data_IF_212296796156
#
_entry.id   IF_212296796156
#
_cell.length_a   1.000
_cell.length_b   1.000
_cell.length_c   1.000
_cell.angle_alpha   90.00
_cell.angle_beta   90.00
_cell.angle_gamma   90.00
#
_symmetry.space_group_name_H-M   'P 1'
#
loop_
_entity.id
_entity.type
_entity.pdbx_description
1 polymer ?
#
# COMPACT_ATOMS: atom_id res chain seq x y z
N UNK A 1 21.77 29.54 -1.14
CA UNK A 1 22.71 29.14 0.16
C UNK A 1 22.47 28.48 0.77
N UNK A 2 21.68 27.54 0.88
CA UNK A 2 21.65 26.65 2.35
C UNK A 2 22.23 25.00 2.23
N UNK A 3 23.17 25.07 1.06
CA UNK A 3 23.69 23.07 0.81
C UNK A 3 25.08 23.86 1.18
N UNK A 4 25.27 24.33 2.47
CA UNK A 4 27.17 24.36 2.56
C UNK A 4 27.06 23.92 4.04
N UNK A 5 26.01 23.80 4.72
CA UNK A 5 26.28 23.48 5.95
C UNK A 5 26.16 21.90 5.98
N UNK A 6 27.47 21.23 5.87
CA UNK A 6 27.96 20.14 5.82
C UNK A 6 27.69 18.75 7.19
N UNK A 7 26.12 18.20 6.49
CA UNK A 7 25.27 17.36 7.31
C UNK A 7 26.58 16.32 7.15
N UNK A 8 26.74 15.95 8.29
CA UNK A 8 27.78 14.22 7.77
C UNK A 8 27.10 13.13 7.11
N UNK A 9 27.42 12.78 6.78
CA UNK A 9 26.46 11.08 6.59
C UNK A 9 26.58 10.10 7.82
N UNK A 10 27.34 10.48 8.90
CA UNK A 10 26.72 9.89 10.35
C UNK A 10 25.55 10.47 10.70
N UNK A 11 25.31 12.08 10.79
CA UNK A 11 24.22 12.37 11.22
C UNK A 11 22.68 12.23 10.46
N UNK A 12 23.20 12.02 9.13
CA UNK A 12 22.06 11.47 7.95
C UNK A 12 21.38 9.45 8.23
N UNK A 13 22.57 9.25 9.01
CA UNK A 13 22.29 7.65 8.98
C UNK A 13 21.60 7.55 10.81
N UNK A 14 22.22 8.76 11.64
CA UNK A 14 21.63 8.74 13.10
C UNK A 14 20.23 8.85 13.21
N UNK A 15 19.72 9.35 12.69
CA UNK A 15 18.20 9.62 12.81
C UNK A 15 17.26 8.12 12.62
N UNK A 16 17.54 7.30 11.39
CA UNK A 16 17.00 6.41 11.19
C UNK A 16 17.27 5.08 12.34
N UNK A 17 18.69 5.08 12.40
CA UNK A 17 19.03 4.40 13.21
C UNK A 17 18.79 4.14 14.78
N UNK A 18 18.13 5.70 15.15
CA UNK A 18 17.72 6.12 16.20
C UNK A 18 16.40 5.55 16.49
N UNK A 19 15.52 5.65 15.09
CA UNK A 19 13.90 4.99 14.89
C UNK A 19 14.14 3.28 15.16
N UNK A 20 14.73 2.55 14.41
CA UNK A 20 15.09 1.20 14.61
C UNK A 20 15.68 0.60 15.78
N UNK A 21 16.19 1.38 16.27
CA UNK A 21 17.08 0.96 18.04
C UNK A 21 15.83 0.73 19.16
N UNK A 22 15.78 -0.10 19.48
CA UNK A 22 14.49 -1.05 20.10
C UNK A 22 13.39 -1.63 19.26
N UNK A 23 13.13 -1.64 18.26
CA UNK A 23 12.42 -2.59 17.19
C UNK A 23 12.66 -4.02 16.95
N UNK A 24 12.12 -4.65 17.24
CA UNK A 24 12.68 -6.21 17.05
C UNK A 24 13.36 -6.79 15.86
N UNK A 25 14.58 -7.43 15.66
CA UNK A 25 14.97 -7.31 14.40
C UNK A 25 14.03 -8.34 12.86
N UNK A 26 13.25 -9.25 13.87
CA UNK A 26 11.40 -9.69 13.11
C UNK A 26 10.72 -9.03 12.72
N UNK A 27 10.72 -7.56 13.68
CA UNK A 27 9.57 -6.47 13.10
C UNK A 27 10.35 -5.77 12.14
N UNK A 28 11.58 -5.71 12.03
CA UNK A 28 12.21 -4.46 10.62
C UNK A 28 12.41 -5.33 9.13
N UNK A 29 12.52 -6.76 9.88
CA UNK A 29 12.65 -7.81 8.48
C UNK A 29 11.36 -7.85 8.29
N UNK A 30 10.21 -8.28 8.95
CA UNK A 30 8.97 -8.29 8.40
C UNK A 30 8.35 -6.94 7.91
N UNK A 31 8.76 -5.81 8.57
CA UNK A 31 8.34 -4.64 7.29
C UNK A 31 8.98 -4.52 6.08
N UNK A 32 10.02 -4.83 5.53
CA UNK A 32 11.11 -4.91 4.69
C UNK A 32 9.86 -6.15 4.06
N UNK A 33 9.84 -6.92 4.11
CA UNK A 33 8.97 -7.99 3.37
C UNK A 33 7.45 -7.28 2.78
N UNK A 34 7.08 -6.88 3.93
CA UNK A 34 5.44 -5.99 3.85
C UNK A 34 5.88 -5.50 2.64
N UNK A 35 6.81 -4.46 2.82
CA UNK A 35 6.99 -3.60 1.49
C UNK A 35 7.55 -4.19 0.41
N UNK A 36 8.22 -4.72 0.41
CA UNK A 36 8.40 -5.61 -1.16
C UNK A 36 7.20 -6.22 -1.91
N UNK A 37 5.97 -6.90 -0.97
CA UNK A 37 5.01 -7.01 -1.56
C UNK A 37 4.66 -5.74 -2.00
N UNK A 38 4.05 -4.66 -1.20
CA UNK A 38 3.12 -3.72 -1.88
C UNK A 38 3.84 -3.12 -3.49
N UNK A 39 5.13 -3.28 -3.16
CA UNK A 39 5.89 -2.37 -3.88
C UNK A 39 5.33 -3.60 -5.89
N UNK A 40 5.39 -4.79 -5.56
CA UNK A 40 4.92 -6.06 -6.84
C UNK A 40 3.29 -5.28 -6.61
N UNK A 41 2.46 -5.44 -5.68
CA UNK A 41 1.46 -4.71 -5.98
C UNK A 41 1.06 -3.69 -7.28
N UNK A 42 1.91 -2.76 -7.10
CA UNK A 42 1.63 -1.81 -7.88
C UNK A 42 2.22 -1.99 -8.99
N UNK A 43 3.16 -2.94 -9.01
CA UNK A 43 3.80 -3.51 -10.35
C UNK A 43 2.25 -4.30 -11.12
N UNK A 44 2.42 -5.13 -10.29
CA UNK A 44 1.20 -6.22 -10.80
C UNK A 44 -0.39 -5.09 -11.31
N UNK A 45 -0.96 -4.12 -10.75
CA UNK A 45 -1.83 -3.27 -11.20
C UNK A 45 -1.80 -2.65 -11.68
N UNK A 46 -1.08 -1.70 -12.49
CA UNK A 46 -0.02 -1.20 -13.68
C UNK A 46 -0.47 -2.32 -14.59
N UNK A 47 0.64 -2.95 -14.89
CA UNK A 47 0.54 -4.13 -16.25
C UNK A 47 -1.11 -4.62 -16.28
N UNK A 48 -1.72 -5.06 -15.31
CA UNK A 48 -3.63 -5.65 -15.34
C UNK A 48 -3.99 -4.04 -15.79
N UNK A 49 -3.74 -3.07 -15.46
CA UNK A 49 -4.36 -1.55 -15.90
C UNK A 49 -4.00 -1.94 -17.84
N UNK A 50 -2.95 -1.68 -17.93
CA UNK A 50 -2.65 -1.82 -19.33
C UNK A 50 -3.04 -3.05 -20.01
N UNK A 51 -2.99 -3.82 -19.50
CA UNK A 51 -3.40 -5.13 -20.01
C UNK A 51 -5.61 -5.09 -20.59
N UNK A 52 -5.88 -4.78 -19.30
CA UNK A 52 -7.17 -4.91 -19.61
C UNK A 52 -7.54 -3.26 -20.35
N UNK A 53 -7.24 -2.21 -20.41
CA UNK A 53 -7.13 -1.01 -20.98
C UNK A 53 -6.79 -1.43 -22.44
N UNK A 54 -5.91 -2.31 -22.83
CA UNK A 54 -5.78 -2.56 -24.23
C UNK A 54 -6.48 -3.42 -24.94
N UNK A 55 -7.66 -4.14 -23.90
CA UNK A 55 -8.77 -4.65 -24.77
C UNK A 55 -9.75 -4.17 -26.22
N UNK A 56 -10.00 -4.80 -26.80
CA UNK A 56 -10.51 -4.34 -28.02
C UNK A 56 -11.76 -3.60 -28.05
N UNK A 57 -12.83 -3.55 -26.72
CA UNK A 57 -14.11 -3.23 -26.35
C UNK A 57 -13.41 -1.44 -26.24
N UNK A 58 -12.32 -1.16 -25.36
CA UNK A 58 -12.21 -0.14 -25.19
C UNK A 58 -11.37 0.50 -26.23
N UNK A 59 -10.84 -0.18 -27.07
CA UNK A 59 -10.68 1.01 -28.13
C UNK A 59 -11.00 2.20 -28.71
N UNK A 60 -12.12 2.34 -28.79
CA UNK A 60 -12.63 3.50 -29.17
C UNK A 60 -12.31 4.86 -28.07
N UNK A 61 -11.50 4.63 -26.79
CA UNK A 61 -10.97 5.54 -25.83
C UNK A 61 -9.43 5.49 -26.82
N UNK A 62 -8.52 4.84 -27.08
CA UNK A 62 -7.74 4.72 -27.23
C UNK A 62 -6.82 4.22 -26.31
N UNK A 63 -5.57 5.77 -25.85
CA UNK A 63 -4.60 6.00 -24.84
C UNK A 63 -5.48 6.20 -23.39
N UNK A 64 -6.67 6.86 -23.90
CA UNK A 64 -7.19 7.16 -22.46
C UNK A 64 -8.12 6.11 -21.82
N UNK A 65 -8.40 4.94 -22.44
CA UNK A 65 -8.44 3.83 -21.63
C UNK A 65 -8.06 3.47 -20.62
N UNK A 66 -6.22 3.08 -20.59
CA UNK A 66 -5.51 3.09 -19.24
C UNK A 66 -5.40 4.33 -18.37
N UNK A 67 -5.26 5.33 -18.82
CA UNK A 67 -5.53 6.36 -17.94
C UNK A 67 -6.84 6.47 -16.89
N UNK A 68 -7.93 6.15 -17.46
CA UNK A 68 -8.95 5.93 -16.96
C UNK A 68 -8.64 4.67 -15.93
N UNK A 69 -8.46 3.80 -16.42
CA UNK A 69 -8.02 2.39 -15.52
C UNK A 69 -6.95 2.87 -14.15
N UNK A 70 -6.16 3.46 -14.86
CA UNK A 70 -4.84 4.05 -13.33
C UNK A 70 -5.87 4.83 -12.11
N UNK A 71 -6.54 5.82 -12.84
CA UNK A 71 -7.36 6.68 -11.86
C UNK A 71 -8.34 5.72 -11.03
N UNK A 72 -9.14 4.89 -11.81
CA UNK A 72 -10.07 3.89 -10.81
C UNK A 72 -9.40 2.94 -10.06
N UNK A 73 -8.13 2.71 -10.09
CA UNK A 73 -7.63 1.47 -9.44
C UNK A 73 -6.90 2.55 -8.07
N UNK A 74 -6.17 3.97 -8.43
CA UNK A 74 -6.18 5.44 -7.50
C UNK A 74 -7.00 4.94 -6.38
N UNK A 75 -8.32 5.11 -7.08
CA UNK A 75 -9.30 5.66 -5.70
C UNK A 75 -9.82 4.35 -5.44
N UNK A 76 -9.82 3.00 -6.27
CA UNK A 76 -9.94 1.52 -5.23
C UNK A 76 -8.90 1.64 -4.05
N UNK A 77 -7.28 1.84 -4.38
CA UNK A 77 -6.22 1.80 -3.17
C UNK A 77 -6.91 2.62 -2.43
N UNK A 78 -7.30 3.90 -2.62
CA UNK A 78 -7.57 4.59 -1.64
C UNK A 78 -8.33 4.63 -0.65
N UNK A 79 -9.75 3.57 -1.01
CA UNK A 79 -10.56 3.21 -0.08
C UNK A 79 -9.89 1.96 0.49
N UNK A 80 -9.54 1.40 0.01
CA UNK A 80 -8.96 -0.12 0.32
C UNK A 80 -7.95 0.24 1.61
N UNK A 81 -7.61 1.39 1.40
CA UNK A 81 -6.44 1.60 2.33
C UNK A 81 -6.75 2.34 3.75
N UNK A 82 -8.06 2.88 3.37
CA UNK A 82 -8.63 3.68 4.33
C UNK A 82 -9.38 2.58 5.46
N UNK A 83 -10.20 2.31 4.41
CA UNK A 83 -11.16 0.85 4.98
C UNK A 83 -9.91 -0.04 5.78
N UNK A 84 -9.08 -0.97 5.73
CA UNK A 84 -8.11 -1.35 5.73
C UNK A 84 -7.44 -1.42 7.24
N UNK A 85 -7.13 0.51 6.90
CA UNK A 85 -6.10 1.00 8.25
C UNK A 85 -7.54 1.18 9.49
N UNK A 86 -8.80 1.91 9.07
CA UNK A 86 -9.30 2.11 10.13
C UNK A 86 -10.11 1.20 10.58
N UNK A 87 -10.67 -0.11 9.88
CA UNK A 87 -11.83 -0.63 10.24
C UNK A 87 -11.18 -2.26 10.16
N UNK A 88 -10.45 -2.74 9.96
CA UNK A 88 -9.80 -4.16 10.44
C UNK A 88 -9.36 -4.32 11.21
N UNK A 89 -9.19 -5.63 12.08
CA UNK A 89 -9.02 -5.61 13.42
C UNK A 89 -7.38 -5.83 12.99
N UNK A 90 -6.96 -5.31 12.51
CA UNK A 90 -5.02 -5.59 12.23
C UNK A 90 -4.43 -4.04 12.57
N UNK A 91 -3.84 -4.28 14.14
CA UNK A 91 -2.63 -3.14 14.46
C UNK A 91 -1.55 -3.59 14.91
N UNK A 92 -0.90 -2.91 15.34
CA UNK A 92 0.59 -2.64 15.83
C UNK A 92 0.52 -1.60 16.69
N UNK A 93 0.51 -1.72 17.98
CA UNK A 93 0.75 -0.45 19.33
C UNK A 93 1.94 -0.42 19.05
N UNK A 94 2.56 1.19 19.12
CA UNK A 94 3.41 1.52 19.24
C UNK A 94 4.41 1.21 20.25
N UNK A 95 4.68 0.12 20.69
CA UNK A 95 5.46 -0.48 21.77
C UNK A 95 5.81 -1.47 20.26
N UNK A 96 5.74 -2.14 19.68
CA UNK A 96 5.78 -2.51 18.02
C UNK A 96 5.01 -3.90 18.15
N UNK A 97 4.05 -4.03 19.22
CA UNK A 97 3.66 -5.64 20.09
C UNK A 97 2.10 -5.63 18.54
N UNK A 98 1.75 -6.60 17.96
CA UNK A 98 0.59 -6.89 16.99
C UNK A 98 -0.52 -7.13 18.01
N UNK A 99 -1.74 -6.43 17.47
CA UNK A 99 -2.89 -5.74 18.09
C UNK A 99 -3.66 -6.29 17.19
N UNK A 100 -5.38 -6.82 18.23
CA UNK A 100 -6.48 -6.83 17.18
C UNK A 100 -7.83 -6.15 17.28
N UNK A 101 -6.63 -4.50 18.22
CA UNK A 101 -7.75 -3.34 18.22
C UNK A 101 -8.06 -3.03 17.09
N UNK A 102 -8.99 -2.35 16.69
CA UNK A 102 -9.88 -1.48 15.84
C UNK A 102 -9.00 -0.44 15.83
N UNK A 103 -8.27 0.80 15.25
CA UNK A 103 -7.59 2.14 14.88
C UNK A 103 -8.80 2.86 15.18
N UNK A 104 -9.78 2.56 14.52
CA UNK A 104 -10.90 3.72 14.61
C UNK A 104 -11.47 3.68 16.10
N UNK A 105 -11.52 2.88 17.02
CA UNK A 105 -11.89 2.81 18.42
C UNK A 105 -11.14 3.83 19.26
N UNK A 106 -9.48 3.23 18.70
CA UNK A 106 -8.28 3.90 19.46
C UNK A 106 -8.59 5.34 18.95
N UNK A 107 -8.71 6.15 17.58
CA UNK A 107 -8.39 7.02 17.30
C UNK A 107 -9.74 7.91 17.67
N UNK A 108 -11.28 7.50 18.11
CA UNK A 108 -12.27 8.32 19.05
C UNK A 108 -12.15 8.26 20.18
N UNK A 109 -11.44 7.10 20.49
CA UNK A 109 -11.15 7.28 22.26
C UNK A 109 -9.80 8.75 22.52
N UNK A 110 -9.61 9.06 21.64
CA UNK A 110 -8.22 10.00 21.57
C UNK A 110 -8.85 11.44 21.16
N UNK A 111 -10.05 11.14 20.32
CA UNK A 111 -10.78 12.60 19.98
C UNK A 111 -11.24 13.30 21.21
N UNK A 112 -10.65 14.45 21.03
CA UNK A 112 -10.67 16.03 22.22
C UNK A 112 -9.82 15.57 23.44
N UNK A 113 -8.94 14.58 23.23
CA UNK A 113 -7.70 14.93 23.89
C UNK A 113 -6.79 14.95 23.33
N UNK A 114 -5.31 15.65 23.90
CA UNK A 114 -3.79 15.76 23.51
C UNK A 114 -3.21 14.10 22.93
N UNK A 115 -4.14 13.64 23.50
CA UNK A 115 -3.48 11.96 23.17
C UNK A 115 -3.34 11.56 21.36
N UNK A 116 -2.47 10.84 21.51
CA UNK A 116 -2.17 10.40 20.18
C UNK A 116 -3.01 8.54 19.95
N UNK A 117 -3.51 8.00 19.18
CA UNK A 117 -4.00 6.59 19.07
C UNK A 117 -2.77 6.02 19.40
N UNK A 118 -2.70 4.88 20.13
CA UNK A 118 -1.76 3.98 20.85
C UNK A 118 -1.49 2.76 19.69
N UNK A 119 -2.48 2.37 18.83
CA UNK A 119 -2.25 1.40 17.90
C UNK A 119 -2.13 2.58 16.22
N UNK A 120 -2.00 1.34 15.64
CA UNK A 120 -1.27 1.79 13.95
C UNK A 120 -2.38 0.71 13.25
N UNK A 121 -3.41 0.98 12.46
CA UNK A 121 -3.68 -0.23 11.36
C UNK A 121 -3.16 -0.91 10.55
N UNK A 122 -3.02 -1.87 10.52
CA UNK A 122 -1.70 -2.30 9.22
C UNK A 122 -3.02 -3.50 8.23
N UNK A 123 -4.32 -3.14 8.22
CA UNK A 123 -5.25 -3.73 7.72
C UNK A 123 -5.17 -3.81 6.17
N UNK A 124 -4.55 -2.70 5.65
CA UNK A 124 -4.60 -2.40 4.14
C UNK A 124 -3.33 -2.77 3.67
N UNK A 125 -2.23 -3.27 4.31
CA UNK A 125 -1.08 -4.28 4.11
C UNK A 125 -1.82 -5.52 3.78
N UNK A 126 -2.84 -5.88 3.99
CA UNK A 126 -3.46 -6.90 3.38
C UNK A 126 -4.66 -6.92 2.08
N UNK A 127 -5.06 -5.66 2.06
CA UNK A 127 -6.42 -5.71 0.88
C UNK A 127 -5.52 -5.33 -0.09
N UNK A 128 -4.72 -4.25 -0.17
CA UNK A 128 -3.74 -3.96 -1.24
C UNK A 128 -3.65 -4.99 -1.88
N UNK A 129 -2.70 -6.13 -1.80
CA UNK A 129 -2.20 -6.66 -2.57
C UNK A 129 -2.81 -7.96 -2.74
N UNK A 130 -4.37 -8.32 -2.06
CA UNK A 130 -5.36 -9.20 -2.35
C UNK A 130 -6.08 -8.64 -3.58
N UNK A 131 -6.38 -6.95 -3.66
CA UNK A 131 -7.32 -6.63 -4.64
C UNK A 131 -6.41 -6.67 -6.17
N UNK A 132 -4.74 -6.16 -5.78
CA UNK A 132 -3.89 -6.62 -6.94
C UNK A 132 -4.00 -8.12 -7.20
N UNK A 133 -3.70 -9.26 -6.61
CA UNK A 133 -4.01 -10.41 -7.75
C UNK A 133 -5.47 -10.67 -7.63
N UNK A 134 -6.92 -10.24 -7.83
CA UNK A 134 -8.08 -10.03 -8.05
C UNK A 134 -7.69 -9.44 -9.80
N UNK A 135 -7.32 -8.28 -9.42
CA UNK A 135 -6.96 -7.91 -10.99
C UNK A 135 -5.93 -8.20 -11.75
N UNK A 136 -4.80 -8.79 -11.16
CA UNK A 136 -3.83 -9.57 -11.77
C UNK A 136 -4.51 -10.76 -12.70
N UNK A 137 -5.50 -11.47 -11.86
CA UNK A 137 -5.83 -12.67 -11.99
C UNK A 137 -7.22 -12.16 -13.21
N UNK A 138 -7.82 -11.37 -13.38
CA UNK A 138 -8.66 -11.01 -14.13
C UNK A 138 -8.27 -10.36 -15.63
N UNK A 139 -6.27 -9.93 -15.37
CA UNK A 139 -5.76 -9.34 -16.66
C UNK A 139 -5.26 -10.61 -17.38
N UNK A 140 -5.16 -11.98 -17.11
CA UNK A 140 -4.55 -12.56 -17.14
C UNK A 140 -5.79 -13.84 -18.48
N UNK A 141 -6.64 -13.42 -17.58
CA UNK A 141 -7.75 -14.34 -18.43
C UNK A 141 -8.75 -13.30 -19.31
N UNK A 142 -8.60 -11.85 -19.16
CA UNK A 142 -8.39 -11.47 -20.55
C UNK A 142 -7.71 -11.21 -21.51
N UNK A 143 -6.33 -12.06 -21.47
CA UNK A 143 -5.06 -12.26 -22.54
C UNK A 143 -5.85 -13.29 -22.86
N UNK A 144 -6.00 -14.64 -22.25
CA UNK A 144 -6.48 -16.18 -22.78
C UNK A 144 -7.80 -15.94 -23.54
N UNK A 145 -8.61 -15.32 -23.14
CA UNK A 145 -9.84 -14.99 -23.89
C UNK A 145 -9.78 -13.98 -25.48
N UNK A 146 -9.18 -13.09 -25.40
CA UNK A 146 -9.01 -11.63 -26.26
C UNK A 146 -7.54 -12.09 -27.22
N UNK A 147 -6.63 -12.80 -27.31
CA UNK A 147 -5.86 -13.34 -27.38
C UNK A 147 -5.71 -14.74 -28.52
N UNK A 148 -6.90 -15.08 -28.59
CA UNK A 148 -6.68 -16.11 -29.59
C UNK A 148 -5.84 -15.47 -31.06
N UNK A 149 -4.74 -16.02 -31.26
CA UNK A 149 -4.51 -15.78 -32.73
C UNK A 149 -5.36 -16.76 -33.68
N UNK A 150 -6.20 -15.92 -34.00
CA UNK A 150 -6.36 -15.81 -35.67
C UNK A 150 -5.45 -15.73 -36.99
#
# INVERSE_FOLDING_TARGET
AAWSDGISLAEYTAGPRSLVAGVPTFTVALMIVVQVILSLSWIVQGCAVMTIGAEGRFNHLGFGAPIIGFVLVYIVNQVLSTVGTFFLPLSVTTDGHFSTEIMWTSYRATMGTEGQPNVIGIGSYVLVPLFALILGAWASRSIERHTSLR
#
